data_IF_152722787785
#
_entry.id   IF_152722787785
#
_cell.length_a   1.000
_cell.length_b   1.000
_cell.length_c   1.000
_cell.angle_alpha   90.00
_cell.angle_beta   90.00
_cell.angle_gamma   90.00
#
_symmetry.space_group_name_H-M   'P 1'
#
loop_
_entity.id
_entity.type
_entity.pdbx_description
1 polymer ?
#
# COMPACT_ATOMS: atom_id res chain seq x y z
N UNK A 1 -40.37 -6.79 73.28
CA UNK A 1 -41.12 -5.26 73.17
C UNK A 1 -39.93 -4.52 71.84
N UNK A 2 -39.62 -4.15 70.93
CA UNK A 2 -39.03 -3.93 70.28
C UNK A 2 -38.47 -4.13 69.11
N UNK A 3 -39.10 -3.59 67.89
CA UNK A 3 -38.84 -3.33 66.49
C UNK A 3 -37.35 -3.62 66.05
N UNK A 4 -37.06 -4.17 65.30
CA UNK A 4 -36.07 -3.97 64.67
C UNK A 4 -36.53 -3.48 62.85
N UNK A 5 -35.88 -2.69 62.83
CA UNK A 5 -36.05 -1.32 61.25
C UNK A 5 -35.90 -2.15 60.26
N UNK A 6 -36.24 -2.18 59.04
CA UNK A 6 -34.95 -3.04 57.83
C UNK A 6 -35.27 -1.68 57.62
N UNK A 7 -33.60 -1.82 57.41
CA UNK A 7 -33.24 -0.49 56.45
C UNK A 7 -33.10 -1.19 55.29
N UNK A 8 -33.93 -0.42 54.28
CA UNK A 8 -34.05 -0.99 52.37
C UNK A 8 -32.56 -0.30 51.75
N UNK A 9 -31.67 -1.12 51.77
CA UNK A 9 -30.58 -0.87 50.80
C UNK A 9 -31.19 -0.89 49.28
N UNK A 10 -31.50 0.73 48.90
CA UNK A 10 -31.70 0.85 47.33
C UNK A 10 -29.65 0.75 46.85
N UNK A 11 -30.00 -0.48 46.10
CA UNK A 11 -28.87 -1.21 45.29
C UNK A 11 -28.73 0.29 43.93
N UNK A 12 -27.21 1.49 44.33
CA UNK A 12 -26.77 2.06 43.72
C UNK A 12 -26.72 1.76 42.42
N UNK A 13 -27.47 1.75 41.27
CA UNK A 13 -27.10 1.44 39.73
C UNK A 13 -25.85 2.62 39.31
N UNK A 14 -24.93 2.28 39.52
CA UNK A 14 -23.79 3.01 38.42
C UNK A 14 -24.22 3.18 37.00
N UNK A 15 -24.95 3.69 36.66
CA UNK A 15 -25.23 4.17 35.06
C UNK A 15 -23.27 4.23 34.32
N UNK A 16 -23.09 2.90 33.78
CA UNK A 16 -21.99 3.27 33.17
C UNK A 16 -22.10 3.82 31.98
N UNK A 17 -20.91 4.53 31.49
CA UNK A 17 -20.78 5.73 30.50
C UNK A 17 -21.47 5.22 29.24
N UNK A 18 -22.68 6.15 29.35
CA UNK A 18 -23.18 6.07 27.63
C UNK A 18 -22.47 6.25 26.61
N UNK A 19 -22.30 4.52 25.80
CA UNK A 19 -22.14 4.26 24.58
C UNK A 19 -22.28 5.32 24.19
N UNK A 20 -22.39 6.34 23.31
CA UNK A 20 -22.76 7.33 22.22
C UNK A 20 -22.99 6.05 21.20
N UNK A 21 -23.97 5.81 20.63
CA UNK A 21 -23.63 5.26 19.22
C UNK A 21 -22.70 6.15 18.04
N UNK A 22 -21.48 5.38 18.11
CA UNK A 22 -20.40 5.72 16.86
C UNK A 22 -21.25 6.46 15.92
N UNK A 23 -21.47 7.66 15.31
CA UNK A 23 -21.32 8.06 14.43
C UNK A 23 -20.68 7.49 13.16
N UNK A 24 -21.66 7.18 12.06
CA UNK A 24 -20.60 6.36 10.82
C UNK A 24 -19.92 6.84 10.48
N UNK A 25 -18.42 6.71 10.94
CA UNK A 25 -17.62 7.85 10.24
C UNK A 25 -17.25 7.86 8.45
N UNK A 26 -17.46 9.38 8.59
CA UNK A 26 -17.55 9.85 6.99
C UNK A 26 -15.55 10.30 6.42
N UNK A 27 -16.08 10.16 4.78
CA UNK A 27 -14.67 10.59 4.12
C UNK A 27 -13.88 11.95 5.32
N UNK A 28 -14.62 13.13 5.41
CA UNK A 28 -14.47 14.28 5.68
C UNK A 28 -13.67 14.14 7.15
N UNK A 29 -14.26 13.21 8.07
CA UNK A 29 -13.55 13.00 9.29
C UNK A 29 -11.66 12.67 9.10
N UNK A 30 -11.13 12.03 7.59
CA UNK A 30 -9.81 12.15 7.88
C UNK A 30 -9.25 12.95 6.48
N UNK A 31 -10.11 14.10 6.88
CA UNK A 31 -9.32 15.34 6.39
C UNK A 31 -8.09 16.00 7.35
N UNK A 32 -7.60 16.58 6.99
CA UNK A 32 -6.75 17.22 7.59
C UNK A 32 -5.56 18.52 6.51
N UNK A 33 -5.37 19.14 7.13
CA UNK A 33 -4.24 20.12 6.32
C UNK A 33 -2.58 19.67 6.24
N UNK A 34 -2.38 19.35 4.58
CA UNK A 34 -1.13 19.30 4.73
C UNK A 34 -0.38 20.04 3.93
N UNK A 35 0.62 20.51 4.50
CA UNK A 35 1.62 21.45 3.41
C UNK A 35 2.49 20.52 2.40
N UNK A 36 2.50 21.39 1.37
CA UNK A 36 2.52 20.88 -0.28
C UNK A 36 3.94 20.38 0.01
N UNK A 37 5.01 21.29 0.94
CA UNK A 37 6.57 21.51 0.62
C UNK A 37 7.05 20.10 1.75
N UNK A 38 5.99 19.43 2.49
CA UNK A 38 6.38 18.62 3.04
C UNK A 38 6.03 17.03 2.49
N UNK A 39 5.40 17.49 1.19
CA UNK A 39 5.38 16.16 -0.10
C UNK A 39 6.90 15.99 -0.52
N UNK A 40 7.64 14.51 -0.11
CA UNK A 40 8.90 14.37 -0.66
C UNK A 40 8.53 14.06 -2.01
N UNK A 41 10.20 14.93 -2.89
CA UNK A 41 9.77 14.57 -4.06
C UNK A 41 11.33 13.57 -4.89
N UNK A 42 11.71 13.34 -3.57
CA UNK A 42 13.25 12.58 -3.37
C UNK A 42 13.22 11.99 -2.49
N UNK A 43 13.98 10.42 -2.62
CA UNK A 43 14.38 9.76 -1.16
C UNK A 43 15.65 10.01 -0.20
N UNK A 44 15.61 10.11 1.17
CA UNK A 44 16.97 10.07 1.73
C UNK A 44 18.14 9.19 0.97
N UNK A 45 19.24 9.52 0.69
CA UNK A 45 20.23 9.12 0.12
C UNK A 45 20.35 7.70 0.83
N UNK A 46 20.03 7.22 1.80
CA UNK A 46 20.09 5.97 2.52
C UNK A 46 19.28 5.67 3.40
N UNK A 47 18.44 4.62 2.78
CA UNK A 47 17.04 3.78 2.78
C UNK A 47 16.82 4.38 4.16
N UNK A 48 17.46 3.96 5.23
CA UNK A 48 17.31 3.67 6.47
C UNK A 48 17.56 5.10 7.17
N UNK A 49 17.70 5.98 6.85
CA UNK A 49 18.18 7.20 7.74
C UNK A 49 17.11 8.22 7.52
N UNK A 50 15.92 7.51 6.60
CA UNK A 50 14.35 8.93 6.99
C UNK A 50 14.59 8.62 8.61
N UNK A 51 13.32 9.74 8.97
CA UNK A 51 12.80 9.59 10.41
C UNK A 51 11.66 8.47 10.83
N UNK A 52 11.89 7.81 11.43
CA UNK A 52 10.54 7.05 12.12
C UNK A 52 10.01 7.82 13.18
N UNK A 53 8.83 7.90 13.11
CA UNK A 53 7.54 8.36 13.90
C UNK A 53 6.96 6.47 14.97
N UNK A 54 7.90 6.28 15.96
CA UNK A 54 6.65 5.45 16.80
C UNK A 54 5.71 5.91 17.21
N UNK A 55 4.67 5.00 17.09
CA UNK A 55 3.63 5.27 18.09
C UNK A 55 2.66 4.00 19.14
N UNK A 56 2.71 4.19 20.59
CA UNK A 56 2.65 3.62 20.88
C UNK A 56 0.71 3.34 21.35
N UNK A 57 -0.05 2.45 20.84
CA UNK A 57 -1.74 2.45 20.78
C UNK A 57 -1.98 2.31 22.05
N UNK A 58 -1.29 1.52 23.03
CA UNK A 58 -1.72 1.16 24.38
C UNK A 58 -1.92 2.56 25.62
N UNK A 59 -0.67 3.33 24.76
CA UNK A 59 -0.63 4.89 26.18
C UNK A 59 -0.49 6.02 25.34
N UNK A 60 -0.52 6.01 24.06
CA UNK A 60 -0.74 7.24 22.91
C UNK A 60 0.39 8.10 23.25
N UNK A 61 1.81 7.23 23.86
CA UNK A 61 2.80 7.61 23.30
C UNK A 61 3.66 8.31 21.82
N UNK A 62 4.17 9.11 21.50
CA UNK A 62 4.99 9.11 20.55
C UNK A 62 6.17 9.57 20.46
N UNK A 63 7.07 8.91 19.41
CA UNK A 63 8.79 8.88 19.85
C UNK A 63 8.99 8.91 18.62
N UNK A 64 10.40 10.11 18.15
CA UNK A 64 10.75 10.41 17.11
C UNK A 64 11.90 9.76 17.39
N UNK A 65 12.56 9.34 15.91
CA UNK A 65 13.67 7.83 15.68
C UNK A 65 14.43 8.03 14.24
N UNK A 66 14.85 7.09 14.02
CA UNK A 66 15.56 7.44 12.55
C UNK A 66 14.92 5.51 12.35
N UNK A 67 14.72 5.50 10.88
CA UNK A 67 14.02 4.52 10.29
C UNK A 67 15.30 3.01 11.11
N UNK A 68 16.40 3.19 10.92
CA UNK A 68 17.26 2.25 11.26
C UNK A 68 17.41 1.61 13.15
N UNK A 69 16.01 2.63 13.77
CA UNK A 69 16.11 2.30 15.29
C UNK A 69 15.06 1.61 15.16
N UNK A 70 14.35 0.93 14.51
CA UNK A 70 13.56 -0.32 14.55
C UNK A 70 13.53 -1.37 14.89
N UNK A 71 15.22 -1.55 14.69
CA UNK A 71 15.68 -2.62 15.15
C UNK A 71 15.80 -2.66 17.28
N UNK A 72 15.24 -1.88 17.37
CA UNK A 72 15.19 -1.96 19.44
C UNK A 72 13.71 -1.83 19.76
N UNK A 73 12.77 -2.05 18.91
CA UNK A 73 11.54 -2.44 18.81
C UNK A 73 11.25 -4.20 18.62
N UNK A 74 12.08 -4.84 18.25
CA UNK A 74 11.96 -6.45 17.78
C UNK A 74 12.56 -7.24 18.42
N UNK A 75 11.98 -8.30 18.74
CA UNK A 75 12.73 -9.13 19.44
C UNK A 75 13.29 -10.81 18.48
N UNK A 76 13.86 -11.85 19.31
CA UNK A 76 14.21 -13.01 18.56
C UNK A 76 12.84 -13.64 18.30
N UNK A 77 12.58 -13.97 17.00
CA UNK A 77 11.35 -14.78 16.78
C UNK A 77 10.24 -13.70 16.48
N UNK A 78 10.12 -12.37 16.54
CA UNK A 78 9.35 -12.18 16.22
C UNK A 78 8.95 -12.04 14.05
N UNK A 79 7.88 -11.63 13.58
CA UNK A 79 8.27 -11.65 12.17
C UNK A 79 7.65 -10.34 11.76
N UNK A 80 7.90 -10.11 10.48
CA UNK A 80 8.40 -8.79 9.79
C UNK A 80 7.21 -9.58 8.27
N UNK A 81 5.84 -9.21 8.19
CA UNK A 81 5.24 -9.28 6.76
C UNK A 81 5.79 -8.57 5.38
N UNK A 82 6.47 -8.72 4.52
CA UNK A 82 7.17 -8.21 3.46
C UNK A 82 6.36 -8.04 2.41
N UNK A 83 5.92 -7.01 1.03
CA UNK A 83 5.74 -7.69 -0.12
C UNK A 83 6.79 -7.64 -0.81
N UNK A 84 6.56 -8.83 -1.04
CA UNK A 84 7.64 -9.35 -2.21
C UNK A 84 8.05 -8.47 -3.70
N UNK A 85 6.53 -7.91 -4.24
CA UNK A 85 6.19 -7.37 -5.51
C UNK A 85 7.06 -6.44 -6.13
N UNK A 86 7.63 -6.75 -7.32
CA UNK A 86 8.48 -5.64 -8.32
C UNK A 86 7.37 -5.08 -9.26
N UNK A 87 8.06 -3.48 -9.37
CA UNK A 87 7.76 -2.59 -10.43
C UNK A 87 8.25 -3.15 -11.16
N UNK A 88 7.50 -2.59 -12.65
CA UNK A 88 7.95 -3.09 -13.88
C UNK A 88 7.90 -1.64 -14.59
N UNK A 89 8.71 -1.27 -15.23
CA UNK A 89 8.54 0.36 -16.24
C UNK A 89 7.42 0.30 -17.15
N UNK A 90 5.97 0.78 -16.61
CA UNK A 90 4.67 0.63 -16.95
C UNK A 90 4.40 2.12 -17.70
N UNK A 91 5.33 2.98 -17.84
CA UNK A 91 4.57 3.98 -18.52
C UNK A 91 5.52 4.45 -19.72
N UNK A 92 4.29 4.07 -20.92
CA UNK A 92 5.21 4.22 -22.17
C UNK A 92 4.90 5.41 -22.69
N UNK A 93 5.59 6.28 -23.77
CA UNK A 93 5.18 7.47 -24.55
C UNK A 93 5.67 6.44 -25.75
N UNK A 94 4.33 7.53 -26.87
CA UNK A 94 4.60 6.82 -28.58
C UNK A 94 3.27 8.10 -28.83
N UNK A 95 3.09 7.60 -30.40
CA UNK A 95 2.16 7.96 -31.38
C UNK A 95 1.26 7.46 -31.74
N UNK A 96 0.11 8.13 -32.05
CA UNK A 96 -0.86 7.68 -32.72
C UNK A 96 -0.98 7.23 -34.30
N UNK A 97 -1.38 6.33 -34.84
CA UNK A 97 -1.32 6.79 -36.19
C UNK A 97 -1.86 7.59 -36.60
N UNK A 98 -1.69 7.82 -38.01
CA UNK A 98 -2.42 8.57 -38.99
C UNK A 98 -1.98 10.16 -38.41
N UNK A 99 -2.23 10.96 -37.43
CA UNK A 99 -2.15 11.75 -37.12
C UNK A 99 -0.42 12.46 -36.39
N UNK A 100 0.51 11.32 -35.66
CA UNK A 100 1.36 11.94 -34.88
C UNK A 100 1.71 12.14 -33.57
N UNK A 101 0.15 12.13 -33.55
CA UNK A 101 -0.46 12.32 -31.89
C UNK A 101 0.45 11.71 -30.86
N UNK A 102 1.25 12.73 -29.97
CA UNK A 102 2.02 11.93 -28.62
C UNK A 102 1.15 11.48 -27.98
N UNK A 103 1.15 10.34 -27.38
CA UNK A 103 0.38 9.82 -26.21
C UNK A 103 0.68 9.25 -25.26
N UNK A 104 0.69 9.00 -24.01
CA UNK A 104 0.96 7.99 -23.34
C UNK A 104 -0.04 6.70 -22.97
N UNK A 105 0.89 5.78 -22.31
CA UNK A 105 -0.18 4.36 -22.44
C UNK A 105 0.72 4.04 -20.76
N UNK A 106 -0.32 3.61 -19.78
CA UNK A 106 -0.02 3.27 -18.81
C UNK A 106 -0.54 1.74 -19.02
N UNK A 107 0.93 1.03 -18.80
CA UNK A 107 0.40 -0.48 -18.39
C UNK A 107 -0.15 -0.60 -16.51
N UNK A 108 -1.47 -1.35 -17.16
CA UNK A 108 -2.01 -1.99 -15.54
C UNK A 108 -1.49 -3.27 -15.49
N UNK A 109 -2.00 -4.54 -15.97
CA UNK A 109 -1.86 -5.62 -15.82
C UNK A 109 -2.10 -6.27 -17.38
N UNK A 110 -1.40 -7.64 -17.24
CA UNK A 110 -1.72 -8.03 -18.80
C UNK A 110 -2.81 -9.74 -18.38
N UNK A 111 -3.23 -9.37 -19.09
CA UNK A 111 -4.87 -10.10 -19.66
C UNK A 111 -4.46 -11.42 -20.39
N UNK A 112 -4.03 -11.33 -21.20
CA UNK A 112 -3.60 -13.07 -21.83
C UNK A 112 -2.13 -13.21 -22.59
N UNK A 113 -1.40 -13.59 -21.84
CA UNK A 113 0.35 -13.56 -22.52
C UNK A 113 0.21 -14.36 -23.75
N UNK A 114 -0.45 -15.12 -24.72
CA UNK A 114 -0.90 -15.31 -26.02
C UNK A 114 -1.02 -14.78 -26.80
N UNK A 115 -1.83 -13.82 -26.40
CA UNK A 115 -2.18 -13.13 -27.73
C UNK A 115 -2.20 -11.52 -27.17
N UNK A 116 -0.91 -11.23 -25.93
CA UNK A 116 -0.01 -10.24 -25.68
C UNK A 116 -1.25 -8.83 -25.25
N UNK A 117 -2.14 -9.28 -24.95
CA UNK A 117 -3.07 -8.20 -24.22
C UNK A 117 -3.49 -7.85 -23.06
N UNK A 118 -3.46 -6.42 -23.27
CA UNK A 118 -3.49 -5.80 -21.70
C UNK A 118 -4.27 -4.86 -21.43
N UNK A 119 -4.48 -4.94 -20.06
CA UNK A 119 -5.62 -3.44 -19.40
C UNK A 119 -4.38 -1.94 -19.32
N UNK A 120 -4.56 -0.93 -19.51
CA UNK A 120 -4.02 0.37 -19.61
C UNK A 120 -4.63 0.83 -19.34
N UNK A 121 -4.20 2.30 -19.19
CA UNK A 121 -4.82 3.69 -18.72
C UNK A 121 -3.92 4.41 -19.75
N UNK A 122 -4.73 5.22 -20.75
CA UNK A 122 -4.35 5.86 -22.01
C UNK A 122 -4.51 7.48 -21.71
N UNK A 123 -3.58 8.29 -22.16
CA UNK A 123 -3.69 9.94 -22.22
C UNK A 123 -3.23 10.47 -23.75
N UNK A 124 -3.88 11.18 -24.55
CA UNK A 124 -5.27 11.77 -23.87
C UNK A 124 -6.46 10.96 -24.68
N UNK A 125 -7.35 10.51 -23.68
CA UNK A 125 -8.54 9.52 -23.64
C UNK A 125 -9.45 9.32 -24.89
N UNK A 126 -9.96 11.20 -25.05
CA UNK A 126 -10.36 11.09 -25.84
C UNK A 126 -10.26 11.13 -27.43
N UNK A 127 -8.70 11.14 -27.86
CA UNK A 127 -8.17 10.51 -29.06
C UNK A 127 -7.99 9.41 -29.58
N UNK A 128 -7.76 8.49 -28.39
CA UNK A 128 -7.55 7.17 -28.61
C UNK A 128 -8.69 6.20 -28.18
N UNK A 129 -9.05 5.98 -29.76
CA UNK A 129 -10.26 4.89 -29.76
C UNK A 129 -10.19 3.80 -30.26
N UNK A 130 -11.30 2.69 -30.18
CA UNK A 130 -11.44 1.62 -30.50
C UNK A 130 -10.41 1.38 -32.00
N UNK A 131 -9.88 0.19 -32.58
CA UNK A 131 -9.47 0.07 -33.88
C UNK A 131 -8.09 0.90 -34.25
N UNK A 132 -7.80 2.38 -33.22
CA UNK A 132 -6.19 2.81 -33.53
C UNK A 132 -5.36 2.15 -33.16
N UNK A 133 -4.14 1.91 -34.15
CA UNK A 133 -2.65 1.75 -33.72
C UNK A 133 -1.99 2.66 -32.79
N UNK A 134 -1.11 2.16 -31.94
CA UNK A 134 -0.21 3.18 -30.99
C UNK A 134 1.16 2.60 -31.88
N UNK A 135 2.07 3.77 -31.80
CA UNK A 135 3.31 2.95 -32.14
C UNK A 135 4.23 3.77 -30.91
N UNK A 136 5.27 2.65 -30.74
CA UNK A 136 6.22 3.26 -29.52
C UNK A 136 7.61 2.85 -30.29
N UNK A 137 8.58 3.92 -29.33
CA UNK A 137 10.12 3.86 -29.96
C UNK A 137 10.13 4.73 -31.24
N UNK A 138 11.32 4.65 -31.42
CA UNK A 138 11.85 6.27 -32.63
C UNK A 138 12.00 5.27 -33.81
N UNK A 139 11.83 4.11 -34.09
CA UNK A 139 12.26 3.23 -35.29
C UNK A 139 10.33 2.41 -35.25
N UNK A 140 9.45 3.15 -34.60
CA UNK A 140 8.32 2.16 -34.14
C UNK A 140 8.04 0.59 -34.54
N UNK A 141 9.14 0.40 -33.29
CA UNK A 141 9.38 -1.19 -33.30
C UNK A 141 8.45 -1.83 -32.10
N UNK A 142 7.59 -1.03 -31.16
CA UNK A 142 6.53 -1.45 -30.97
C UNK A 142 5.15 -0.99 -31.21
N UNK A 143 4.13 -1.98 -31.56
CA UNK A 143 2.57 -1.63 -32.19
C UNK A 143 1.99 -2.09 -31.29
N UNK A 144 1.12 -1.14 -30.66
CA UNK A 144 -0.04 -2.12 -30.39
C UNK A 144 -1.61 -1.27 -30.71
N UNK A 145 -2.50 -2.08 -30.83
CA UNK A 145 -3.68 -1.83 -31.43
C UNK A 145 -4.56 -1.89 -30.34
N UNK A 146 -5.99 -1.04 -29.99
CA UNK A 146 -6.72 -0.50 -29.09
C UNK A 146 -8.23 -1.65 -29.68
N UNK A 147 -7.88 -1.95 -28.64
CA UNK A 147 -9.20 -3.54 -28.82
C UNK A 147 -10.64 -3.03 -27.99
N UNK A 148 -10.52 -2.85 -27.04
CA UNK A 148 -11.76 -2.21 -26.70
C UNK A 148 -11.39 -1.03 -24.99
N UNK A 149 -12.57 -0.41 -25.33
CA UNK A 149 -12.70 0.63 -23.82
C UNK A 149 -13.04 0.29 -22.38
N UNK A 150 -12.85 -0.12 -21.59
CA UNK A 150 -12.84 -0.59 -19.93
C UNK A 150 -13.24 0.40 -19.18
N UNK A 151 -12.68 1.84 -19.12
CA UNK A 151 -13.50 3.06 -18.18
C UNK A 151 -13.40 4.10 -19.32
N UNK A 152 -13.40 5.45 -18.83
CA UNK A 152 -13.34 6.98 -19.32
C UNK A 152 -11.72 6.99 -19.95
N UNK A 153 -11.14 6.33 -19.22
CA UNK A 153 -9.39 6.31 -19.56
C UNK A 153 -8.40 5.15 -19.79
N UNK A 154 -9.67 3.93 -19.52
CA UNK A 154 -9.26 2.65 -19.83
C UNK A 154 -9.41 2.12 -21.18
N UNK A 155 -7.95 1.12 -21.41
CA UNK A 155 -8.84 0.64 -23.09
C UNK A 155 -7.79 -0.92 -22.72
N UNK A 156 -8.25 -1.54 -23.82
CA UNK A 156 -7.45 -2.72 -23.54
C UNK A 156 -6.83 -2.89 -25.05
N UNK A 157 -5.49 -2.92 -24.67
CA UNK A 157 -4.49 -3.08 -26.13
C UNK A 157 -4.27 -4.41 -26.36
N UNK A 158 -4.19 -4.87 -27.65
CA UNK A 158 -2.95 -5.66 -28.04
C UNK A 158 -2.06 -5.58 -28.64
N UNK A 159 -0.61 -5.88 -28.28
CA UNK A 159 0.32 -5.91 -29.19
C UNK A 159 0.34 -6.45 -30.19
N UNK A 160 1.30 -5.73 -31.35
CA UNK A 160 1.50 -6.70 -32.47
C UNK A 160 2.82 -6.62 -32.71
N UNK A 161 3.40 -8.19 -31.89
CA UNK A 161 4.73 -8.04 -31.60
C UNK A 161 5.38 -9.39 -32.70
N UNK A 162 5.60 -10.00 -33.13
CA UNK A 162 6.23 -11.13 -33.59
C UNK A 162 7.59 -11.33 -33.36
N UNK A 163 7.79 -12.88 -32.14
CA UNK A 163 8.71 -12.81 -31.83
C UNK A 163 8.36 -13.63 -30.51
N UNK A 164 8.96 -13.96 -29.76
CA UNK A 164 9.12 -14.76 -28.37
C UNK A 164 8.72 -13.60 -27.47
N UNK A 165 8.21 -14.33 -26.16
CA UNK A 165 7.35 -13.54 -25.25
C UNK A 165 8.48 -12.12 -24.25
N UNK A 166 9.80 -13.68 -24.19
CA UNK A 166 10.91 -12.70 -23.30
C UNK A 166 11.41 -11.72 -24.40
N UNK A 167 10.93 -11.35 -25.46
CA UNK A 167 11.58 -10.61 -26.08
C UNK A 167 10.52 -9.31 -26.42
N UNK A 168 9.21 -9.67 -26.62
CA UNK A 168 8.47 -8.58 -25.99
C UNK A 168 8.98 -7.69 -24.59
N UNK A 169 9.02 -8.57 -23.92
CA UNK A 169 9.06 -8.30 -22.38
C UNK A 169 10.06 -7.43 -22.12
N UNK A 170 11.65 -7.66 -22.95
CA UNK A 170 12.69 -6.89 -22.88
C UNK A 170 12.08 -5.70 -23.62
N UNK A 171 11.42 -5.62 -24.88
CA UNK A 171 10.94 -4.62 -25.31
C UNK A 171 10.38 -3.27 -24.65
N UNK A 172 9.32 -3.58 -23.81
CA UNK A 172 8.47 -3.15 -22.98
C UNK A 172 9.18 -2.50 -21.90
N UNK A 173 10.65 -3.17 -21.18
CA UNK A 173 11.28 -2.61 -20.17
C UNK A 173 12.76 -1.67 -21.25
N UNK A 174 12.68 -1.88 -22.32
CA UNK A 174 13.24 -0.92 -22.95
C UNK A 174 12.63 0.67 -23.16
N UNK A 175 11.10 0.45 -23.86
CA UNK A 175 10.51 1.81 -24.04
C UNK A 175 9.63 2.25 -22.86
N UNK A 176 9.46 1.49 -21.75
CA UNK A 176 8.70 1.77 -20.31
C UNK A 176 10.04 2.56 -19.67
N UNK A 177 9.05 3.29 -18.70
CA UNK A 177 9.57 4.53 -17.67
C UNK A 177 9.03 3.89 -16.13
N UNK A 178 9.81 4.16 -15.30
CA UNK A 178 9.44 3.96 -13.83
C UNK A 178 8.28 4.69 -13.54
N UNK A 179 7.24 3.93 -13.28
CA UNK A 179 5.83 4.78 -13.21
C UNK A 179 5.64 5.16 -11.65
N UNK A 180 6.69 6.12 -11.62
CA UNK A 180 6.27 7.37 -10.77
C UNK A 180 5.14 8.23 -10.00
N UNK A 181 4.30 8.12 -8.96
CA UNK A 181 3.50 8.70 -9.00
C UNK A 181 2.97 10.05 -9.08
N UNK A 182 2.12 10.46 -9.76
CA UNK A 182 2.00 12.14 -10.17
C UNK A 182 2.20 13.11 -9.11
N UNK A 183 2.04 12.95 -7.73
CA UNK A 183 2.18 13.65 -6.93
C UNK A 183 4.09 14.32 -6.40
N UNK A 184 4.50 13.14 -7.49
CA UNK A 184 6.49 13.49 -7.43
C UNK A 184 6.44 14.42 -8.62
N UNK A 185 6.56 15.62 -8.27
CA UNK A 185 6.56 16.65 -9.11
C UNK A 185 7.90 16.94 -10.17
N UNK A 186 8.11 16.20 -10.40
CA UNK A 186 9.98 16.15 -11.13
C UNK A 186 9.46 14.84 -12.56
N UNK A 187 10.87 14.81 -13.30
CA UNK A 187 10.60 13.43 -14.28
C UNK A 187 11.48 13.24 -13.49
N UNK A 188 11.47 11.23 -14.43
CA UNK A 188 11.68 10.40 -13.81
C UNK A 188 13.30 10.40 -14.27
N UNK A 189 14.29 10.00 -13.34
CA UNK A 189 15.58 10.10 -13.03
C UNK A 189 16.22 8.37 -13.32
N UNK A 190 17.32 8.35 -13.84
CA UNK A 190 17.60 6.90 -14.23
C UNK A 190 17.97 6.00 -12.52
N UNK A 191 18.10 6.94 -11.52
CA UNK A 191 18.33 6.26 -10.29
C UNK A 191 16.75 5.70 -10.05
N UNK A 192 15.64 6.29 -10.26
CA UNK A 192 14.66 6.06 -10.21
C UNK A 192 14.41 4.25 -10.13
N UNK A 193 14.32 3.92 -11.72
CA UNK A 193 14.64 2.28 -11.38
C UNK A 193 14.95 1.80 -10.01
N UNK A 194 16.08 1.64 -9.27
CA UNK A 194 16.05 1.23 -8.68
C UNK A 194 15.86 1.59 -6.98
N UNK A 195 15.45 2.92 -6.83
CA UNK A 195 15.05 3.44 -5.75
C UNK A 195 13.67 3.66 -5.38
N UNK A 196 13.03 3.28 -6.49
CA UNK A 196 11.23 3.41 -6.54
C UNK A 196 11.24 1.46 -6.51
N UNK A 197 12.11 0.69 -5.82
CA UNK A 197 12.19 -1.00 -5.59
C UNK A 197 12.28 -1.34 -4.11
N UNK A 198 11.73 -1.85 -3.80
CA UNK A 198 12.43 -2.19 -2.18
C UNK A 198 13.44 -3.67 -2.34
N UNK A 199 14.60 -3.44 -1.69
CA UNK A 199 15.62 -4.19 -1.76
C UNK A 199 15.55 -6.17 -2.11
N UNK A 200 14.08 -6.17 -1.44
CA UNK A 200 13.86 -7.21 -1.77
C UNK A 200 12.53 -7.78 -2.50
N UNK A 201 12.10 -7.12 -3.28
CA UNK A 201 11.65 -7.49 -4.74
C UNK A 201 12.11 -8.37 -5.77
N UNK A 202 10.71 -9.09 -6.22
CA UNK A 202 11.62 -10.52 -6.50
C UNK A 202 10.28 -10.74 -7.87
N UNK A 203 8.56 -10.38 -6.98
CA UNK A 203 8.12 -10.99 -8.20
C UNK A 203 7.57 -9.89 -8.63
N UNK A 204 7.72 -9.78 -10.54
CA UNK A 204 7.25 -8.67 -11.02
C UNK A 204 5.79 -8.56 -11.39
N UNK A 205 5.32 -7.47 -11.60
CA UNK A 205 3.61 -7.17 -11.80
C UNK A 205 3.07 -6.08 -10.70
N UNK A 206 3.86 -5.08 -11.08
CA UNK A 206 3.52 -4.36 -9.51
C UNK A 206 3.62 -2.79 -10.51
N UNK A 207 2.61 -1.87 -10.37
CA UNK A 207 2.71 -0.67 -11.19
C UNK A 207 3.25 0.46 -9.86
N UNK A 208 3.15 0.68 -8.70
CA UNK A 208 3.49 1.04 -7.70
C UNK A 208 4.49 0.26 -6.59
N UNK A 209 5.57 0.88 -6.07
CA UNK A 209 5.94 0.36 -5.16
C UNK A 209 5.76 -0.06 -3.50
N UNK A 210 5.65 -1.23 -3.02
CA UNK A 210 5.39 -1.22 -1.54
C UNK A 210 6.23 -0.55 -0.65
N UNK A 211 5.85 1.06 -0.09
CA UNK A 211 6.42 2.17 0.11
C UNK A 211 7.08 1.93 1.10
N UNK A 212 6.53 0.94 2.29
CA UNK A 212 7.11 1.23 3.32
C UNK A 212 8.17 0.05 3.32
N UNK A 213 8.60 -0.81 2.23
CA UNK A 213 9.35 -1.41 2.50
C UNK A 213 10.77 -0.65 1.95
N UNK A 214 10.46 0.73 0.96
CA UNK A 214 11.17 1.30 0.80
C UNK A 214 12.49 2.16 1.44
N UNK A 215 11.90 1.81 2.70
CA UNK A 215 12.97 1.93 4.00
C UNK A 215 14.08 1.14 4.40
N UNK A 216 13.68 -0.15 4.00
CA UNK A 216 14.82 -0.95 4.30
C UNK A 216 15.97 -0.92 3.67
N UNK A 217 17.08 -0.77 4.15
CA UNK A 217 18.61 -0.91 3.43
C UNK A 217 18.90 -2.79 3.89
N UNK A 218 19.41 -2.96 2.98
CA UNK A 218 20.02 -5.05 2.48
C UNK A 218 21.15 -4.54 4.19
N UNK A 219 21.69 -3.96 4.83
CA UNK A 219 22.48 -3.65 5.82
C UNK A 219 21.34 -3.93 7.24
N UNK A 220 20.40 -3.22 6.84
CA UNK A 220 19.09 -2.87 7.91
C UNK A 220 18.77 -4.28 8.28
N UNK A 221 18.31 -5.01 6.72
CA UNK A 221 17.58 -6.43 6.76
C UNK A 221 18.56 -7.57 7.42
N UNK A 222 19.78 -7.22 6.93
CA UNK A 222 20.65 -8.07 7.99
C UNK A 222 20.59 -8.06 9.15
N UNK A 223 21.41 -7.10 9.73
CA UNK A 223 21.06 -7.11 11.50
C UNK A 223 19.65 -7.68 11.85
N UNK A 224 18.81 -7.15 11.33
CA UNK A 224 17.55 -7.79 12.08
C UNK A 224 16.98 -9.37 11.84
N UNK A 225 17.63 -9.75 11.07
CA UNK A 225 17.83 -11.23 10.58
C UNK A 225 19.18 -12.03 11.56
N UNK A 226 20.23 -11.21 12.18
CA UNK A 226 20.83 -11.62 12.52
C UNK A 226 20.57 -11.10 14.22
N UNK A 227 19.55 -10.63 14.35
CA UNK A 227 19.13 -10.88 15.54
C UNK A 227 17.96 -11.38 16.38
N UNK A 228 17.61 -12.27 15.17
CA UNK A 228 16.56 -13.43 15.01
C UNK A 228 15.19 -12.77 14.54
N UNK A 229 14.92 -12.11 14.04
CA UNK A 229 13.65 -11.66 13.33
C UNK A 229 13.49 -12.55 11.89
N UNK A 230 12.15 -12.73 11.82
CA UNK A 230 12.01 -13.69 10.34
C UNK A 230 11.11 -12.79 9.89
N UNK A 231 11.61 -12.89 8.41
CA UNK A 231 11.10 -11.73 7.16
C UNK A 231 10.05 -13.44 6.38
N UNK A 232 8.46 -13.34 6.77
CA UNK A 232 7.76 -13.63 6.10
C UNK A 232 7.35 -13.05 4.42
N UNK A 233 7.70 -13.34 3.72
CA UNK A 233 7.06 -12.87 1.97
C UNK A 233 5.65 -13.30 2.00
N UNK A 234 5.16 -12.04 1.02
CA UNK A 234 3.92 -12.69 0.25
C UNK A 234 4.19 -11.96 -1.04
N UNK A 235 3.18 -11.82 -1.88
CA UNK A 235 3.04 -10.85 -3.23
C UNK A 235 1.82 -10.25 -3.26
N UNK A 236 2.03 -8.92 -3.21
CA UNK A 236 0.50 -8.04 -3.71
C UNK A 236 0.95 -7.32 -4.69
N UNK A 237 0.27 -7.52 -5.79
CA UNK A 237 0.61 -6.55 -7.12
C UNK A 237 0.12 -5.31 -6.61
N UNK A 238 0.46 -4.60 -6.53
CA UNK A 238 -0.04 -3.00 -6.54
C UNK A 238 -0.35 -2.15 -7.90
N UNK A 239 -1.53 -2.12 -7.56
CA UNK A 239 -2.14 -1.24 -8.74
C UNK A 239 -2.52 0.55 -8.66
N UNK A 240 -3.01 1.09 -9.15
CA UNK A 240 -2.97 2.55 -9.01
C UNK A 240 -4.14 2.68 -8.29
N UNK A 241 -5.10 1.63 -8.44
CA UNK A 241 -6.17 2.18 -7.41
C UNK A 241 -6.09 2.53 -5.78
N UNK A 242 -4.84 2.41 -5.30
CA UNK A 242 -4.16 2.26 -3.92
C UNK A 242 -4.15 4.28 -4.34
N UNK A 243 -3.76 4.33 -5.08
CA UNK A 243 -3.91 6.46 -4.98
C UNK A 243 -4.98 7.03 -5.24
N UNK A 244 -5.92 6.10 -6.07
CA UNK A 244 -7.58 7.09 -5.93
C UNK A 244 -8.23 7.46 -5.13
N UNK A 245 -8.57 8.91 -5.29
CA UNK A 245 -8.86 9.70 -3.96
C UNK A 245 -10.43 8.54 -3.93
N UNK A 246 -10.93 8.95 -2.68
CA UNK A 246 -12.39 8.54 -2.05
C UNK A 246 -13.18 9.37 -2.19
N UNK A 247 -14.43 9.25 -3.54
CA UNK A 247 -15.00 10.61 -3.83
C UNK A 247 -16.45 10.15 -3.13
N UNK A 248 -16.57 9.20 -2.59
CA UNK A 248 -17.88 9.37 -1.79
C UNK A 248 -17.92 9.36 -0.19
N UNK A 249 -18.54 10.36 0.52
CA UNK A 249 -18.71 10.63 2.08
C UNK A 249 -18.82 9.58 2.67
N UNK A 250 -20.12 9.13 2.10
CA UNK A 250 -20.64 7.22 3.04
C UNK A 250 -19.58 6.36 2.51
N UNK A 251 -18.54 5.88 3.30
CA UNK A 251 -17.56 5.38 3.10
C UNK A 251 -17.59 3.43 2.57
N UNK A 252 -18.95 3.36 3.11
CA UNK A 252 -19.61 1.95 2.80
C UNK A 252 -19.82 2.05 1.08
N UNK A 253 -19.69 2.92 0.31
CA UNK A 253 -20.13 3.06 -0.73
C UNK A 253 -18.75 3.39 -1.81
N UNK A 254 -17.98 3.06 -1.13
CA UNK A 254 -16.64 3.29 -1.88
C UNK A 254 -16.30 1.77 -2.19
N UNK A 255 -15.67 1.41 -3.32
CA UNK A 255 -15.33 0.61 -4.08
C UNK A 255 -13.80 0.59 -4.34
N UNK A 256 -12.96 -0.32 -3.58
CA UNK A 256 -11.73 -0.41 -3.77
C UNK A 256 -11.68 -1.63 -4.79
N UNK A 257 -10.63 -1.17 -5.75
CA UNK A 257 -10.26 -1.92 -7.43
C UNK A 257 -9.26 -3.06 -6.68
N UNK A 258 -9.57 -3.99 -7.56
CA UNK A 258 -8.97 -5.11 -6.98
C UNK A 258 -7.77 -5.30 -7.61
N UNK A 259 -6.36 -6.19 -6.61
CA UNK A 259 -5.67 -6.25 -6.68
C UNK A 259 -5.23 -7.82 -6.22
N UNK A 260 -4.34 -8.74 -7.17
CA UNK A 260 -3.45 -10.39 -7.08
C UNK A 260 -3.30 -9.84 -6.34
N UNK A 261 -3.18 -11.38 -5.03
CA UNK A 261 -2.60 -11.37 -3.33
C UNK A 261 -2.14 -12.93 -3.86
N UNK A 262 -0.98 -12.99 -2.92
CA UNK A 262 -0.34 -14.23 -3.08
C UNK A 262 0.06 -14.58 -1.86
N UNK A 263 -0.21 -15.54 -1.06
CA UNK A 263 0.17 -15.69 0.71
C UNK A 263 0.91 -17.15 0.37
N UNK A 264 1.87 -16.94 0.04
CA UNK A 264 2.45 -18.66 0.14
C UNK A 264 2.27 -20.16 1.54
N UNK A 265 2.18 -21.12 1.55
CA UNK A 265 2.27 -21.73 2.70
C UNK A 265 3.73 -21.29 3.93
N UNK A 266 4.66 -21.17 2.96
CA UNK A 266 5.81 -21.06 3.89
C UNK A 266 5.46 -19.85 5.24
N UNK A 267 5.17 -18.60 4.37
CA UNK A 267 4.80 -16.97 5.07
C UNK A 267 3.62 -17.48 6.33
N UNK A 268 2.56 -18.14 5.49
CA UNK A 268 1.41 -18.72 6.68
C UNK A 268 1.76 -19.63 7.57
N UNK A 269 2.83 -20.28 8.07
CA UNK A 269 3.90 -21.23 8.98
C UNK A 269 4.37 -20.22 9.70
N UNK A 270 4.93 -19.70 9.12
CA UNK A 270 6.11 -18.23 9.82
C UNK A 270 5.34 -17.31 10.35
N UNK A 271 4.11 -17.05 10.16
CA UNK A 271 3.47 -16.07 10.39
C UNK A 271 1.94 -16.27 11.68
N UNK A 272 2.02 -17.69 11.87
CA UNK A 272 1.12 -18.90 12.77
C UNK A 272 1.75 -19.34 13.54
N UNK A 273 2.94 -19.30 13.48
CA UNK A 273 4.14 -20.02 14.61
C UNK A 273 4.41 -18.82 15.55
N UNK A 274 4.74 -17.57 15.12
CA UNK A 274 5.14 -16.04 15.74
C UNK A 274 3.90 -16.42 16.58
N UNK A 275 2.33 -16.16 16.54
CA UNK A 275 1.24 -15.84 16.95
C UNK A 275 0.87 -17.05 17.91
N UNK A 276 1.06 -18.28 17.51
CA UNK A 276 1.15 -19.35 19.01
C UNK A 276 2.09 -19.37 19.76
N UNK A 277 2.81 -18.75 19.58
CA UNK A 277 4.03 -18.60 20.39
C UNK A 277 4.61 -16.71 21.04
N UNK A 278 3.32 -16.60 20.80
CA UNK A 278 2.81 -14.75 21.19
C UNK A 278 4.03 -13.80 20.84
N UNK A 279 4.84 -14.23 19.76
CA UNK A 279 5.58 -12.77 18.79
C UNK A 279 5.18 -12.23 18.57
N UNK A 280 5.55 -10.95 18.17
CA UNK A 280 5.06 -10.28 17.32
C UNK A 280 5.16 -10.19 15.75
N UNK A 281 3.87 -9.95 15.44
CA UNK A 281 3.41 -9.81 13.97
C UNK A 281 3.71 -8.40 13.12
N UNK A 282 4.34 -8.35 12.53
CA UNK A 282 4.52 -6.89 12.00
C UNK A 282 4.32 -6.91 10.49
N UNK A 283 3.20 -5.99 10.07
CA UNK A 283 2.99 -5.69 8.83
C UNK A 283 3.73 -4.82 8.17
N UNK A 284 4.62 -5.48 6.71
CA UNK A 284 5.42 -3.76 6.18
C UNK A 284 4.59 -2.90 5.63
N UNK A 285 4.04 -2.38 5.25
CA UNK A 285 3.20 -1.63 4.63
C UNK A 285 1.71 -2.02 4.77
N UNK A 286 0.91 -1.08 4.06
CA UNK A 286 -1.05 -1.11 4.09
C UNK A 286 -1.14 -2.14 2.97
N UNK A 287 -0.20 -2.59 2.26
CA UNK A 287 -0.44 -3.58 1.48
C UNK A 287 -0.35 -5.22 1.46
N UNK A 288 0.89 -5.20 2.58
CA UNK A 288 0.73 -6.71 3.38
C UNK A 288 0.09 -6.60 4.25
N UNK A 289 -0.58 -5.53 5.34
CA UNK A 289 -1.65 -5.79 5.91
C UNK A 289 -3.08 -5.78 5.38
N UNK A 290 -3.57 -5.33 4.36
CA UNK A 290 -4.61 -5.40 3.91
C UNK A 290 -4.24 -7.33 2.86
N UNK A 291 -3.52 -7.57 3.07
CA UNK A 291 -3.24 -8.91 1.97
C UNK A 291 -3.48 -9.76 3.40
N UNK A 292 -3.24 -10.00 4.54
CA UNK A 292 -2.91 -10.99 5.30
C UNK A 292 -4.35 -10.84 6.13
N UNK A 293 -4.95 -10.06 5.93
CA UNK A 293 -6.78 -9.64 6.41
C UNK A 293 -7.51 -10.14 5.30
N UNK A 294 -7.34 -10.39 4.75
CA UNK A 294 -8.14 -10.47 3.35
C UNK A 294 -8.00 -12.49 3.51
N UNK A 295 -7.05 -13.38 3.98
CA UNK A 295 -7.35 -14.86 4.26
C UNK A 295 -6.87 -15.15 5.47
N UNK A 296 -8.00 -14.53 6.37
CA UNK A 296 -8.38 -15.09 8.09
C UNK A 296 -8.99 -16.06 8.24
N UNK A 297 -8.65 -17.05 8.64
CA UNK A 297 -9.53 -18.38 9.64
C UNK A 297 -10.38 -17.93 10.44
N UNK A 298 -11.32 -19.13 10.69
CA UNK A 298 -12.18 -18.33 12.03
C UNK A 298 -11.95 -18.75 12.87
N UNK A 299 -10.47 -19.01 13.42
CA UNK A 299 -9.57 -18.90 14.53
C UNK A 299 -8.71 -18.31 14.61
N UNK A 300 -8.55 -17.35 13.88
CA UNK A 300 -7.67 -15.84 13.87
C UNK A 300 -6.62 -15.92 13.27
N UNK A 301 -6.45 -17.15 12.51
CA UNK A 301 -5.16 -17.50 11.81
C UNK A 301 -4.64 -17.38 10.35
N UNK A 302 -3.95 -16.86 9.68
CA UNK A 302 -3.52 -16.72 8.81
C UNK A 302 -3.95 -18.12 7.69
N UNK A 303 -4.23 -18.03 6.41
CA UNK A 303 -4.35 -19.06 5.88
C UNK A 303 -4.06 -18.32 4.29
N UNK A 304 -3.18 -19.44 3.33
CA UNK A 304 -2.55 -19.57 1.94
C UNK A 304 -3.72 -19.08 0.99
N UNK A 305 -3.37 -18.20 0.03
CA UNK A 305 -4.04 -17.32 -0.34
C UNK A 305 -3.33 -17.30 -2.10
N UNK A 306 -4.38 -17.44 -3.04
CA UNK A 306 -4.32 -17.31 -4.23
C UNK A 306 -5.23 -16.25 -4.83
N UNK A 307 -5.22 -15.23 -5.20
CA UNK A 307 -6.52 -14.36 -5.87
C UNK A 307 -6.68 -12.56 -6.00
N UNK A 308 -7.65 -12.27 -6.16
CA UNK A 308 -7.80 -11.05 -5.98
C UNK A 308 -8.88 -10.32 -4.93
N UNK A 309 -7.73 -9.49 -4.18
CA UNK A 309 -8.59 -9.28 -3.07
C UNK A 309 -8.91 -7.55 -3.44
N UNK A 310 -10.23 -7.03 -3.38
CA UNK A 310 -10.66 -5.72 -3.08
C UNK A 310 -11.16 -5.08 -1.70
N UNK A 311 -10.54 -5.73 -0.49
CA UNK A 311 -10.00 -5.42 0.97
C UNK A 311 -10.22 -4.02 1.32
N UNK A 312 -11.50 -3.59 1.58
CA UNK A 312 -11.53 -1.70 2.26
C UNK A 312 -11.39 -1.90 3.98
N UNK A 313 -10.53 -1.31 4.18
CA UNK A 313 -9.84 -1.04 5.33
C UNK A 313 -10.57 -0.24 6.19
N UNK A 314 -11.55 0.09 7.12
CA UNK A 314 -11.58 1.44 7.76
C UNK A 314 -12.71 1.02 9.11
N UNK A 315 -12.57 2.16 9.61
CA UNK A 315 -12.98 1.97 11.07
C UNK A 315 -14.47 2.18 11.36
N UNK A 316 -14.69 0.96 11.92
CA UNK A 316 -14.55 0.53 13.17
C UNK A 316 -13.86 -1.26 12.30
N UNK A 317 -12.75 -1.51 12.93
CA UNK A 317 -12.20 -2.66 12.08
C UNK A 317 -11.25 -3.34 13.36
N UNK A 318 -11.11 -4.47 13.31
CA UNK A 318 -10.93 -5.70 14.09
C UNK A 318 -9.60 -6.49 13.50
N UNK A 319 -8.44 -6.24 13.65
CA UNK A 319 -7.46 -6.84 13.01
C UNK A 319 -6.93 -8.36 13.69
N UNK A 320 -7.08 -8.96 12.97
CA UNK A 320 -6.65 -10.45 13.32
C UNK A 320 -5.23 -11.00 13.34
N UNK A 321 -4.39 -10.71 12.26
CA UNK A 321 -3.19 -11.40 12.45
C UNK A 321 -1.72 -10.03 12.80
N UNK A 322 -1.96 -9.16 12.28
CA UNK A 322 -0.79 -8.37 12.95
C UNK A 322 -1.06 -7.70 13.82
N UNK A 323 0.38 -7.54 15.25
CA UNK A 323 -0.18 -6.96 15.92
C UNK A 323 0.91 -5.55 15.95
N UNK A 324 1.71 -5.16 14.78
CA UNK A 324 1.94 -4.11 14.57
C UNK A 324 2.12 -3.46 13.03
N UNK A 325 2.22 -2.60 12.93
CA UNK A 325 2.25 -1.86 11.30
C UNK A 325 3.69 -0.80 11.31
N UNK A 326 4.45 -1.22 10.59
CA UNK A 326 5.28 0.19 9.63
C UNK A 326 4.54 0.15 8.41
N UNK A 327 4.39 1.75 8.69
CA UNK A 327 3.77 2.40 7.48
C UNK A 327 4.78 3.70 6.70
N UNK A 328 3.87 4.79 5.65
CA UNK A 328 4.26 5.56 5.68
C UNK A 328 3.25 6.74 6.03
N UNK A 329 3.61 8.10 5.93
CA UNK A 329 2.47 9.26 6.25
C UNK A 329 1.66 8.96 4.96
N UNK A 330 0.54 8.55 4.84
CA UNK A 330 -0.67 8.71 3.76
C UNK A 330 -1.14 10.25 3.83
N UNK A 331 -1.85 10.70 2.87
CA UNK A 331 -2.88 11.69 2.10
C UNK A 331 -4.03 12.07 2.94
N UNK A 332 -4.35 13.06 3.26
CA UNK A 332 -6.28 13.39 3.41
C UNK A 332 -6.53 12.50 2.74
N UNK A 333 -7.64 11.87 3.26
CA UNK A 333 -9.09 11.34 2.23
C UNK A 333 -8.64 10.23 2.04
N UNK A 334 -7.58 9.48 2.21
CA UNK A 334 -6.82 8.34 1.24
C UNK A 334 -7.33 7.35 2.06
N UNK A 335 -7.74 5.79 1.46
CA UNK A 335 -7.86 4.69 1.72
C UNK A 335 -7.12 3.87 2.82
N UNK A 336 -5.72 4.64 2.56
CA UNK A 336 -4.25 4.25 3.51
C UNK A 336 -4.65 5.04 4.13
N UNK A 337 -4.68 5.69 4.91
CA UNK A 337 -5.13 6.77 5.81
C UNK A 337 -6.14 6.13 6.85
N UNK A 338 -7.61 5.42 6.34
CA UNK A 338 -8.47 5.37 6.92
C UNK A 338 -7.95 3.46 7.56
N UNK A 339 -7.13 3.04 6.77
CA UNK A 339 -6.94 1.69 7.28
C UNK A 339 -5.80 2.03 8.79
N UNK A 340 -4.99 3.22 8.76
CA UNK A 340 -4.07 3.49 9.62
C UNK A 340 -5.08 3.68 10.77
N UNK A 341 -6.02 4.87 10.66
CA UNK A 341 -6.71 4.96 11.50
C UNK A 341 -7.84 3.76 12.09
N UNK A 342 -8.00 3.23 11.40
CA UNK A 342 -8.49 1.91 11.67
C UNK A 342 -7.93 0.84 13.04
N UNK A 343 -6.39 1.38 12.39
CA UNK A 343 -4.68 0.33 13.32
C UNK A 343 -5.06 0.96 15.01
N UNK A 344 -4.85 1.94 14.63
CA UNK A 344 -4.28 2.94 15.89
C UNK A 344 -5.55 3.95 16.47
N UNK A 345 -6.64 4.05 15.93
CA UNK A 345 -7.92 5.03 16.43
C UNK A 345 -7.92 6.16 15.88
N UNK A 346 -8.63 6.92 15.72
CA UNK A 346 -9.56 8.05 14.86
C UNK A 346 -8.34 9.19 15.72
N UNK A 347 -8.62 9.06 16.89
CA UNK A 347 -7.95 10.49 17.91
C UNK A 347 -6.43 10.29 17.94
N UNK A 348 -6.09 9.13 18.19
CA UNK A 348 -4.28 8.95 17.97
C UNK A 348 -4.31 9.39 16.53
N UNK A 349 -4.60 8.49 15.23
CA UNK A 349 -4.00 8.74 13.89
C UNK A 349 -4.36 10.71 14.06
N UNK A 350 -4.90 11.36 14.40
CA UNK A 350 -4.86 12.58 14.69
C UNK A 350 -3.69 13.47 14.73
N UNK A 351 -3.72 13.01 16.05
CA UNK A 351 -2.92 13.39 17.21
C UNK A 351 -1.14 13.33 16.34
N UNK A 352 -1.29 12.20 15.94
CA UNK A 352 0.36 11.75 15.49
C UNK A 352 0.56 12.28 14.27
N UNK A 353 -0.64 12.58 12.91
CA UNK A 353 -0.37 13.12 11.85
C UNK A 353 -0.17 15.17 12.19
N UNK A 354 -0.63 15.56 13.04
CA UNK A 354 -0.30 16.69 13.42
C UNK A 354 0.40 17.06 13.95
N UNK A 355 1.23 16.05 14.49
CA UNK A 355 2.14 16.18 15.76
C UNK A 355 3.11 16.14 14.27
N UNK A 356 3.23 14.68 12.84
CA UNK A 356 4.02 14.79 11.70
C UNK A 356 4.39 16.12 11.20
N UNK A 357 2.91 17.00 11.20
CA UNK A 357 2.93 18.04 10.20
C UNK A 357 3.62 19.07 10.45
N UNK A 358 3.77 19.48 12.24
CA UNK A 358 4.53 20.12 13.01
C UNK A 358 6.03 19.94 13.16
N UNK A 359 6.17 18.56 13.35
CA UNK A 359 7.33 18.09 13.16
C UNK A 359 8.24 18.44 12.42
N UNK A 360 7.47 18.40 10.87
CA UNK A 360 7.72 18.10 9.24
C UNK A 360 8.78 17.28 8.84
N UNK A 361 7.70 16.04 9.21
CA UNK A 361 8.09 14.96 8.90
C UNK A 361 7.71 14.70 6.91
N UNK A 362 8.59 13.89 6.43
CA UNK A 362 7.89 14.00 4.81
C UNK A 362 7.00 13.22 4.88
N UNK A 363 6.38 13.18 3.51
CA UNK A 363 5.14 12.39 3.50
C UNK A 363 5.10 11.42 1.81
N UNK A 364 4.44 10.88 1.93
CA UNK A 364 4.20 9.60 0.70
C UNK A 364 5.27 9.09 0.60
N UNK A 365 5.38 8.54 -0.60
CA UNK A 365 6.24 7.09 -0.89
C UNK A 365 7.62 7.46 -0.58
N UNK A 366 8.30 8.63 -0.87
CA UNK A 366 9.79 8.72 -0.50
C UNK A 366 10.17 9.58 0.63
N UNK A 367 8.80 9.85 1.34
CA UNK A 367 9.02 10.63 2.90
C UNK A 367 9.56 9.76 4.25
N UNK A 368 9.00 9.87 5.00
CA UNK A 368 9.30 9.34 6.24
C UNK A 368 8.59 8.16 6.43
N UNK A 369 9.04 7.34 7.72
CA UNK A 369 8.03 6.09 7.69
C UNK A 369 7.34 6.23 9.22
N UNK A 370 6.18 5.44 9.74
CA UNK A 370 5.74 5.20 11.26
C UNK A 370 5.98 3.68 11.35
N UNK A 371 5.86 3.31 12.71
CA UNK A 371 5.80 2.23 13.51
C UNK A 371 4.57 2.23 14.46
N UNK A 372 3.62 1.59 14.14
CA UNK A 372 2.50 1.50 15.59
C UNK A 372 2.74 0.04 16.26
N UNK A 373 2.28 0.39 17.68
CA UNK A 373 2.67 -0.73 18.16
C UNK A 373 1.73 -0.89 18.90
#
# INVERSE_FOLDING_TARGET
MGGLDVVSLRSLYIKGPKVHPMSKMKLSDFDFNLPEELIANYPEENRDECRLMVVHRSTGLIEHKMFRDVLDYFDEGDVMIMNNTRVFPARMYGNKEKTGAKIEVFLLRELNRESLLWDVLVDPARKIRIGNKLYFGDDDSLVAEVIDNTTSRGRTLRFLFDGPYEEFKAKITELGETPLPKYIKREVEPEDEERYQTVFASVEGAVAAPTAGLHFSKQLLKRLELKGINFAELTLHVGLGTFRSVEVEDLTKHKMDSEQAIIPEAAVHMVNDAKRNKRRVCAVGTTSMRSIETSVSTDGMLKPYDGWTNKFIFPPYEFSIADSLITNFHTPLSTLLMMVSAFMGHELMHKAYQEAVTEKYRFYSYGDAMLIL
#
